data_IF_162239348763
#
_entry.id   IF_162239348763
#
_cell.length_a   1.000
_cell.length_b   1.000
_cell.length_c   1.000
_cell.angle_alpha   90.00
_cell.angle_beta   90.00
_cell.angle_gamma   90.00
#
_symmetry.space_group_name_H-M   'P 1'
#
loop_
_entity.id
_entity.type
_entity.pdbx_description
1 polymer ?
#
# COMPACT_ATOMS: atom_id res chain seq x y z
N UNK A 1 13.44 4.13 -22.69
CA UNK A 1 15.09 3.76 -22.46
C UNK A 1 15.27 2.18 -23.18
N UNK A 2 16.04 1.70 -23.68
CA UNK A 2 16.65 0.45 -23.95
C UNK A 2 17.39 -0.19 -22.73
N UNK A 3 16.95 -1.25 -22.23
CA UNK A 3 17.30 -1.78 -20.90
C UNK A 3 18.46 -2.36 -21.09
N UNK A 4 19.63 -2.09 -21.87
CA UNK A 4 20.92 -2.01 -21.86
C UNK A 4 22.20 -0.81 -21.66
N UNK A 5 21.05 0.51 -21.88
CA UNK A 5 21.61 1.37 -21.26
C UNK A 5 21.27 1.95 -19.29
N UNK A 6 20.22 1.41 -19.01
CA UNK A 6 19.56 1.35 -17.58
C UNK A 6 20.99 0.57 -16.83
N UNK A 7 21.12 0.14 -17.02
CA UNK A 7 22.01 -1.10 -16.45
C UNK A 7 23.20 0.04 -16.60
N UNK A 8 23.80 0.53 -16.74
CA UNK A 8 24.81 1.39 -17.40
C UNK A 8 24.89 2.57 -16.19
N UNK A 9 23.68 3.24 -16.36
CA UNK A 9 23.09 4.79 -15.63
C UNK A 9 22.62 4.02 -14.33
N UNK A 10 22.06 3.08 -14.11
CA UNK A 10 21.41 3.05 -12.55
C UNK A 10 22.25 2.95 -11.43
N UNK A 11 23.30 2.41 -11.47
CA UNK A 11 24.57 2.39 -10.35
C UNK A 11 25.57 3.82 -10.00
N UNK A 12 25.54 4.80 -11.15
CA UNK A 12 25.58 6.46 -11.02
C UNK A 12 24.50 7.00 -10.23
N UNK A 13 23.10 6.84 -10.59
CA UNK A 13 22.10 7.25 -10.11
C UNK A 13 22.30 6.90 -8.31
N UNK A 14 22.78 5.85 -7.87
CA UNK A 14 22.69 5.27 -6.76
C UNK A 14 24.02 5.63 -6.31
N UNK A 15 25.20 6.12 -7.01
CA UNK A 15 26.15 6.91 -6.12
C UNK A 15 25.70 8.26 -5.71
N UNK A 16 24.50 9.12 -6.39
CA UNK A 16 24.47 10.56 -6.14
C UNK A 16 24.01 10.64 -4.73
N UNK A 17 25.04 11.69 -3.99
CA UNK A 17 25.11 11.41 -2.71
C UNK A 17 24.25 12.78 -1.92
N UNK A 18 22.59 12.07 -1.44
CA UNK A 18 21.46 12.38 -1.55
C UNK A 18 22.28 13.88 0.08
N UNK A 19 22.32 14.86 -0.64
CA UNK A 19 22.99 16.27 -0.03
C UNK A 19 21.43 16.21 0.42
N UNK A 20 21.01 16.24 2.41
CA UNK A 20 19.61 15.85 3.41
C UNK A 20 18.66 15.76 2.98
N UNK A 21 18.22 14.89 2.55
CA UNK A 21 16.94 14.75 2.48
C UNK A 21 15.83 15.56 3.37
N UNK A 22 15.16 16.40 2.34
CA UNK A 22 14.29 17.39 2.28
C UNK A 22 13.39 17.47 3.38
N UNK A 23 13.26 16.56 4.12
CA UNK A 23 12.58 16.25 5.41
C UNK A 23 13.36 17.21 6.99
N UNK A 24 13.87 18.54 7.40
CA UNK A 24 13.89 18.55 8.77
C UNK A 24 12.78 18.53 9.15
N UNK A 25 13.28 17.66 10.68
CA UNK A 25 12.18 18.13 11.85
C UNK A 25 11.93 19.79 12.64
N UNK A 26 11.43 20.04 12.35
CA UNK A 26 10.61 21.48 12.90
C UNK A 26 11.92 21.88 14.43
N UNK A 27 11.90 22.62 14.36
CA UNK A 27 12.81 23.19 15.53
C UNK A 27 11.94 23.00 17.32
N UNK A 28 11.67 22.42 18.17
CA UNK A 28 11.21 22.16 19.13
C UNK A 28 9.97 21.27 18.51
N UNK A 29 9.58 20.52 18.00
CA UNK A 29 8.63 19.15 17.14
C UNK A 29 8.03 18.47 18.30
N UNK A 30 9.17 17.55 18.70
CA UNK A 30 9.05 16.68 19.93
C UNK A 30 8.90 16.80 21.37
N UNK A 31 9.15 18.56 21.28
CA UNK A 31 9.10 19.50 22.80
C UNK A 31 7.68 19.59 22.85
N UNK A 32 7.14 20.19 21.45
CA UNK A 32 5.78 20.27 21.72
C UNK A 32 4.39 18.62 21.53
N UNK A 33 5.22 17.83 21.15
CA UNK A 33 4.11 16.88 20.94
C UNK A 33 4.27 16.25 22.49
N UNK A 34 5.47 16.24 23.05
CA UNK A 34 5.45 15.65 24.43
C UNK A 34 4.44 16.16 25.11
N UNK A 35 4.46 17.67 25.09
CA UNK A 35 3.28 18.45 26.08
C UNK A 35 1.74 18.49 25.40
N UNK A 36 1.84 18.17 24.39
CA UNK A 36 0.22 18.10 24.03
C UNK A 36 0.30 16.66 24.39
N UNK A 37 0.66 15.61 24.04
CA UNK A 37 0.54 14.44 24.59
C UNK A 37 -0.16 14.43 26.23
N UNK A 38 0.80 14.96 26.71
CA UNK A 38 0.68 15.11 28.70
C UNK A 38 -0.74 15.40 28.61
N UNK A 39 -1.18 16.80 27.89
CA UNK A 39 -2.17 17.41 28.59
C UNK A 39 -3.42 16.84 27.63
N UNK A 40 -3.40 15.95 26.98
CA UNK A 40 -4.14 15.54 26.24
C UNK A 40 -4.86 14.40 27.37
N UNK A 41 -4.10 13.35 27.96
CA UNK A 41 -4.28 12.45 28.32
C UNK A 41 -4.09 13.32 29.95
N UNK A 42 -4.00 14.28 30.20
CA UNK A 42 -4.11 14.98 31.43
C UNK A 42 -5.89 14.94 31.65
N UNK A 43 -6.14 15.92 30.62
CA UNK A 43 -7.50 16.23 30.53
C UNK A 43 -8.53 15.27 29.95
N UNK A 44 -7.95 13.81 29.12
CA UNK A 44 -9.24 13.11 29.40
C UNK A 44 -8.86 11.90 30.80
N UNK A 45 -8.14 12.37 31.37
CA UNK A 45 -8.00 11.49 33.21
C UNK A 45 -8.51 12.23 33.64
N UNK A 46 -8.72 13.57 33.65
CA UNK A 46 -9.86 14.31 34.52
C UNK A 46 -11.48 14.48 33.80
N UNK A 47 -11.09 14.28 32.38
CA UNK A 47 -12.95 14.21 31.69
C UNK A 47 -13.65 12.56 32.62
N UNK A 48 -12.83 11.55 32.25
CA UNK A 48 -13.22 10.69 32.83
C UNK A 48 -13.95 10.06 34.57
N UNK A 49 -12.51 11.37 35.46
CA UNK A 49 -13.16 11.45 36.98
C UNK A 49 -13.77 12.17 37.10
N UNK A 50 -14.20 13.08 36.54
CA UNK A 50 -15.24 14.32 36.23
C UNK A 50 -16.20 14.42 35.90
N UNK A 51 -16.84 13.79 34.50
CA UNK A 51 -17.87 13.67 33.68
C UNK A 51 -18.51 12.44 33.81
N UNK A 52 -19.89 12.80 35.36
CA UNK A 52 -20.70 12.21 34.29
C UNK A 52 -21.03 12.15 33.18
N UNK A 53 -21.71 11.04 32.60
CA UNK A 53 -21.76 11.53 30.93
C UNK A 53 -22.54 12.43 30.86
N UNK A 54 -22.36 13.19 30.35
CA UNK A 54 -23.37 14.85 29.77
C UNK A 54 -24.11 14.52 28.92
N UNK A 55 -24.12 13.28 28.55
CA UNK A 55 -25.41 13.17 27.50
C UNK A 55 -26.32 12.05 28.17
N UNK A 56 -27.31 12.48 28.83
CA UNK A 56 -28.39 11.08 29.02
C UNK A 56 -29.41 11.10 27.99
N UNK A 57 -29.71 9.85 27.74
CA UNK A 57 -30.75 10.06 26.84
C UNK A 57 -32.25 10.37 27.79
N UNK A 58 -33.25 10.42 27.25
CA UNK A 58 -34.34 10.90 27.72
C UNK A 58 -34.77 9.02 28.08
N UNK A 59 -35.66 9.71 29.72
CA UNK A 59 -36.52 8.61 29.88
C UNK A 59 -37.30 7.38 28.75
N UNK A 60 -37.19 6.60 28.93
CA UNK A 60 -37.89 5.49 27.98
C UNK A 60 -37.35 5.58 26.85
N UNK A 61 -36.20 6.45 26.32
CA UNK A 61 -36.20 6.85 24.73
C UNK A 61 -35.53 4.80 24.18
N UNK A 62 -35.02 3.79 24.75
CA UNK A 62 -34.88 2.68 24.53
C UNK A 62 -36.13 1.81 24.28
N UNK A 63 -36.91 1.90 25.13
CA UNK A 63 -37.91 1.65 25.66
C UNK A 63 -39.38 1.87 23.91
N UNK A 64 -39.28 2.97 23.82
CA UNK A 64 -40.28 3.67 22.85
C UNK A 64 -39.96 3.37 21.00
N UNK A 65 -38.45 3.06 21.39
CA UNK A 65 -37.57 3.64 20.30
C UNK A 65 -38.27 2.61 19.03
N UNK A 66 -38.38 1.77 19.25
CA UNK A 66 -39.10 0.59 18.63
C UNK A 66 -40.14 0.32 17.67
N UNK A 67 -41.43 0.96 18.70
CA UNK A 67 -42.54 1.21 18.10
C UNK A 67 -42.77 2.61 17.11
N UNK A 68 -41.81 3.10 17.90
CA UNK A 68 -41.52 4.43 16.60
C UNK A 68 -41.31 4.01 15.67
N UNK A 69 -39.89 3.50 15.23
CA UNK A 69 -39.93 3.07 14.39
C UNK A 69 -40.75 2.38 13.05
N UNK A 70 -41.25 0.99 13.85
CA UNK A 70 -42.18 0.31 13.08
C UNK A 70 -43.39 1.09 12.60
N UNK A 71 -43.72 1.67 14.09
CA UNK A 71 -44.95 2.72 13.28
C UNK A 71 -45.00 3.69 11.89
N UNK A 72 -43.69 4.38 12.25
CA UNK A 72 -43.28 5.25 10.87
C UNK A 72 -42.90 4.19 9.79
N UNK A 73 -42.44 3.17 9.41
CA UNK A 73 -42.24 2.57 8.73
C UNK A 73 -43.24 1.76 7.65
N UNK A 74 -44.45 1.62 8.89
CA UNK A 74 -45.53 1.40 8.58
C UNK A 74 -46.44 2.08 8.07
N UNK A 75 -46.47 3.21 8.37
CA UNK A 75 -46.69 4.72 7.23
C UNK A 75 -46.19 5.15 6.76
N UNK A 76 -45.02 5.03 5.90
CA UNK A 76 -43.98 5.39 4.47
C UNK A 76 -44.78 3.99 4.10
N UNK A 77 -44.92 2.70 4.00
CA UNK A 77 -45.14 1.84 2.89
C UNK A 77 -46.67 1.92 2.50
N UNK A 78 -47.62 2.72 3.42
CA UNK A 78 -49.12 3.21 3.20
C UNK A 78 -49.12 4.62 2.18
N UNK A 79 -47.97 5.41 2.62
CA UNK A 79 -48.03 6.21 1.84
C UNK A 79 -47.33 6.34 0.35
N UNK A 80 -46.61 5.08 0.27
CA UNK A 80 -45.73 5.05 -1.00
C UNK A 80 -46.20 4.00 -1.53
N UNK A 81 -47.14 4.47 -3.16
CA UNK A 81 -47.57 3.76 -3.97
C UNK A 81 -47.25 2.56 -4.55
N UNK A 82 -46.05 2.28 -3.94
CA UNK A 82 -45.25 1.46 -4.73
C UNK A 82 -45.33 -0.18 -4.82
N UNK A 83 -45.41 -0.67 -6.04
CA UNK A 83 -46.09 -1.95 -6.04
C UNK A 83 -45.40 -3.14 -5.49
N UNK A 84 -44.29 -2.94 -4.63
CA UNK A 84 -43.91 -3.69 -3.82
C UNK A 84 -44.12 -3.85 -2.59
N UNK A 85 -45.33 -5.26 -2.68
CA UNK A 85 -45.84 -5.82 -1.33
C UNK A 85 -44.57 -6.39 -0.85
N UNK A 86 -44.75 -5.74 0.45
CA UNK A 86 -43.85 -6.51 1.55
C UNK A 86 -44.80 -7.61 1.95
N UNK A 87 -44.03 -8.84 2.42
CA UNK A 87 -44.55 -9.60 2.89
C UNK A 87 -45.75 -10.02 4.07
N UNK A 88 -46.91 -10.40 3.99
CA UNK A 88 -47.22 -10.12 5.69
C UNK A 88 -46.97 -10.62 6.49
N UNK A 89 -46.64 -9.58 7.73
CA UNK A 89 -46.21 -10.02 9.47
C UNK A 89 -44.18 -9.71 9.36
N UNK A 90 -43.95 -9.11 7.67
CA UNK A 90 -43.02 -9.07 7.76
C UNK A 90 -42.65 -8.43 9.27
N UNK A 91 -42.55 -6.87 9.64
CA UNK A 91 -42.60 -6.49 10.66
C UNK A 91 -42.19 -7.32 12.12
N UNK A 92 -43.12 -8.22 12.22
CA UNK A 92 -43.59 -8.68 13.53
C UNK A 92 -42.97 -10.60 13.51
N UNK A 93 -42.26 -10.82 12.26
CA UNK A 93 -41.77 -11.91 12.19
C UNK A 93 -39.64 -11.94 12.05
N UNK A 94 -39.34 -11.01 11.80
CA UNK A 94 -37.95 -10.72 10.79
C UNK A 94 -37.49 -10.70 12.11
N UNK A 95 -37.68 -10.31 13.49
CA UNK A 95 -36.69 -10.71 14.63
C UNK A 95 -36.29 -11.91 15.06
N UNK A 96 -37.46 -12.79 15.13
CA UNK A 96 -37.73 -14.31 15.22
C UNK A 96 -36.71 -15.10 13.89
N UNK A 97 -36.98 -14.87 12.98
CA UNK A 97 -36.36 -14.99 11.69
C UNK A 97 -34.69 -14.82 11.65
N UNK A 98 -34.18 -13.45 12.30
CA UNK A 98 -32.66 -13.62 12.49
C UNK A 98 -32.42 -13.96 13.62
N UNK A 99 -32.80 -14.53 15.00
CA UNK A 99 -32.60 -15.15 16.02
C UNK A 99 -32.48 -16.75 15.60
N UNK A 100 -33.39 -16.95 15.15
CA UNK A 100 -33.27 -18.72 14.13
C UNK A 100 -32.53 -18.97 13.42
N UNK A 101 -31.94 -17.90 12.26
CA UNK A 101 -30.71 -17.89 12.11
C UNK A 101 -29.36 -17.88 12.38
N UNK A 102 -29.31 -17.59 13.55
CA UNK A 102 -28.34 -16.83 14.34
C UNK A 102 -27.85 -18.29 15.75
N UNK A 103 -29.25 -19.09 16.04
CA UNK A 103 -28.70 -19.75 16.74
C UNK A 103 -28.61 -21.83 15.99
N UNK A 104 -29.16 -21.68 14.75
CA UNK A 104 -28.47 -22.28 14.18
C UNK A 104 -27.29 -22.48 13.25
N UNK A 105 -25.85 -22.49 14.25
CA UNK A 105 -24.85 -22.48 13.35
C UNK A 105 -24.88 -24.17 12.02
N UNK A 106 -24.86 -23.22 10.70
CA UNK A 106 -24.98 -24.10 9.56
C UNK A 106 -23.78 -25.47 10.24
N UNK A 107 -24.29 -26.59 9.88
CA UNK A 107 -23.61 -27.66 9.90
C UNK A 107 -22.20 -27.76 9.28
N UNK A 108 -21.38 -27.26 9.89
CA UNK A 108 -20.41 -27.11 8.71
C UNK A 108 -19.50 -28.52 8.08
N UNK A 109 -19.88 -29.08 7.58
CA UNK A 109 -19.31 -30.36 7.61
C UNK A 109 -17.80 -30.40 6.95
N UNK A 110 -17.13 -30.92 8.09
CA UNK A 110 -15.97 -31.22 8.06
C UNK A 110 -15.67 -32.44 7.20
N UNK A 111 -15.21 -32.12 6.11
CA UNK A 111 -15.14 -33.74 5.47
C UNK A 111 -13.43 -33.64 5.54
N UNK A 112 -13.56 -34.91 6.48
CA UNK A 112 -12.02 -35.60 6.81
C UNK A 112 -11.24 -36.35 6.11
N UNK A 113 -10.65 -35.72 5.13
CA UNK A 113 -10.16 -36.58 3.93
C UNK A 113 -8.75 -37.37 4.77
N UNK A 114 -8.43 -38.31 4.73
CA UNK A 114 -7.99 -39.52 5.34
C UNK A 114 -7.36 -39.78 4.29
N UNK A 115 -6.77 -39.03 3.33
CA UNK A 115 -6.24 -39.45 2.31
C UNK A 115 -4.47 -39.03 2.07
N UNK A 116 -3.69 -38.23 3.39
CA UNK A 116 -2.54 -37.94 2.87
C UNK A 116 -1.44 -39.05 4.15
N UNK A 117 -1.45 -40.52 3.63
CA UNK A 117 -0.17 -41.45 4.00
C UNK A 117 0.27 -42.03 2.87
N UNK A 118 -0.15 -41.20 1.53
CA UNK A 118 0.67 -42.30 0.58
C UNK A 118 2.00 -41.34 -0.39
N UNK A 119 2.12 -39.79 0.48
CA UNK A 119 3.47 -39.07 -0.12
C UNK A 119 4.98 -38.79 -0.02
N UNK A 120 4.96 -39.48 1.47
CA UNK A 120 6.28 -39.23 2.68
C UNK A 120 7.40 -39.54 1.56
N UNK A 121 7.68 -40.37 1.12
CA UNK A 121 9.06 -40.70 0.06
C UNK A 121 9.22 -39.85 -1.12
N UNK A 122 7.83 -40.06 -1.57
CA UNK A 122 8.54 -39.35 -3.33
C UNK A 122 8.59 -37.61 -2.91
N UNK A 123 7.76 -36.48 -1.66
CA UNK A 123 7.70 -35.20 -1.61
C UNK A 123 9.51 -35.32 -1.04
N UNK A 124 9.91 -36.20 -0.31
CA UNK A 124 11.07 -35.59 0.50
C UNK A 124 12.52 -35.78 -0.85
N UNK A 125 12.35 -37.05 -1.20
CA UNK A 125 13.22 -36.93 -2.56
C UNK A 125 13.58 -35.70 -3.59
N UNK A 126 11.88 -35.10 -4.17
CA UNK A 126 11.97 -34.37 -4.64
C UNK A 126 12.70 -32.97 -3.95
N UNK A 127 12.23 -32.60 -2.61
CA UNK A 127 12.82 -31.50 -1.93
C UNK A 127 13.69 -31.67 -2.12
N UNK A 128 14.69 -32.78 -1.87
CA UNK A 128 16.41 -33.08 -1.36
C UNK A 128 17.16 -32.74 -2.84
N UNK A 129 15.88 -32.98 -3.85
CA UNK A 129 17.19 -33.00 -5.26
C UNK A 129 17.12 -31.38 -5.38
N UNK A 130 15.94 -31.14 -5.23
CA UNK A 130 15.95 -29.48 -5.50
C UNK A 130 16.90 -28.91 -4.57
N UNK A 131 17.28 -28.83 -3.25
CA UNK A 131 17.76 -28.66 -2.41
C UNK A 131 19.47 -28.61 -2.83
N UNK A 132 19.66 -30.03 -3.04
CA UNK A 132 21.14 -30.03 -3.64
C UNK A 132 21.26 -29.69 -4.74
N UNK A 133 20.40 -29.28 -5.93
CA UNK A 133 20.88 -28.85 -7.11
C UNK A 133 20.98 -27.25 -6.69
N UNK A 134 20.28 -26.74 -5.08
CA UNK A 134 20.41 -25.03 -4.76
C UNK A 134 21.59 -25.05 -4.52
N UNK A 135 22.39 -25.96 -3.60
CA UNK A 135 23.36 -25.83 -2.85
C UNK A 135 24.48 -25.85 -3.48
N UNK A 136 24.20 -26.92 -4.55
CA UNK A 136 25.84 -27.09 -5.84
C UNK A 136 25.55 -25.80 -6.98
N UNK A 137 24.39 -25.26 -6.94
CA UNK A 137 24.31 -24.33 -8.03
C UNK A 137 24.69 -22.83 -7.13
N UNK A 138 24.91 -22.77 -6.04
CA UNK A 138 25.47 -21.66 -5.00
C UNK A 138 27.02 -20.82 -5.87
N UNK A 139 26.70 -19.76 -7.08
CA UNK A 139 27.62 -19.21 -8.06
C UNK A 139 27.94 -17.93 -5.92
N UNK A 140 28.52 -18.06 -5.84
CA UNK A 140 28.68 -17.10 -4.94
C UNK A 140 28.67 -15.38 -5.61
N UNK A 141 27.39 -14.87 -5.50
CA UNK A 141 27.49 -13.01 -6.13
C UNK A 141 27.56 -12.50 -4.51
N UNK A 142 28.53 -12.49 -4.51
CA UNK A 142 28.63 -10.83 -3.44
C UNK A 142 27.57 -10.12 -3.54
N UNK A 143 26.15 -10.45 -3.23
CA UNK A 143 24.87 -9.38 -2.67
C UNK A 143 25.67 -8.14 -2.19
N UNK A 144 26.34 -7.45 -2.29
CA UNK A 144 25.98 -5.88 -1.46
C UNK A 144 25.04 -5.00 -1.08
N UNK A 145 25.19 -4.28 -0.68
CA UNK A 145 23.76 -3.31 -0.33
C UNK A 145 23.76 -2.53 -1.65
N UNK A 146 24.89 -1.93 -2.10
CA UNK A 146 25.01 -1.17 -3.47
C UNK A 146 24.53 -1.74 -4.62
N UNK A 147 24.53 -3.29 -4.72
CA UNK A 147 23.82 -4.32 -5.94
C UNK A 147 22.61 -3.91 -5.10
N UNK A 148 21.78 -4.13 -4.86
CA UNK A 148 20.21 -4.63 -3.74
C UNK A 148 20.06 -3.10 -4.70
N UNK A 149 20.50 -1.97 -4.08
CA UNK A 149 19.77 -0.39 -4.46
C UNK A 149 19.96 -0.72 -6.24
N UNK A 150 21.21 -0.62 -6.69
CA UNK A 150 21.05 -0.59 -8.04
C UNK A 150 19.78 -1.40 -8.50
N UNK A 151 19.37 -2.57 -8.29
CA UNK A 151 18.68 -3.30 -8.91
C UNK A 151 16.82 -2.98 -8.42
N UNK A 152 16.91 -2.21 -7.26
CA UNK A 152 15.89 -1.94 -7.18
C UNK A 152 15.17 -0.58 -8.24
N UNK A 153 16.55 0.44 -8.03
CA UNK A 153 16.10 1.41 -9.07
C UNK A 153 15.87 0.81 -10.33
N UNK A 154 16.61 -0.29 -10.85
CA UNK A 154 16.41 -0.42 -12.02
C UNK A 154 14.64 -0.71 -12.63
N UNK A 155 14.31 -2.04 -10.93
CA UNK A 155 12.90 -2.04 -10.73
C UNK A 155 12.08 -1.37 -11.24
N UNK A 156 12.46 0.24 -10.41
CA UNK A 156 11.21 0.79 -10.12
C UNK A 156 11.01 1.55 -11.21
N UNK A 157 12.18 1.97 -12.54
CA UNK A 157 11.95 2.63 -14.06
C UNK A 157 11.33 1.57 -14.76
N UNK A 158 11.95 0.15 -14.73
CA UNK A 158 11.10 -0.82 -15.63
C UNK A 158 9.86 -1.12 -15.27
N UNK A 159 9.41 -0.55 -14.42
CA UNK A 159 7.83 -0.99 -14.09
C UNK A 159 7.37 0.79 -14.15
N UNK A 160 7.83 1.19 -14.84
CA UNK A 160 6.76 2.92 -14.74
C UNK A 160 6.89 3.59 -13.98
N UNK A 161 7.10 3.14 -12.45
CA UNK A 161 7.03 3.83 -11.03
C UNK A 161 7.68 5.02 -11.12
N UNK A 162 8.75 5.48 -12.04
CA UNK A 162 9.29 6.53 -11.81
C UNK A 162 9.85 6.34 -13.49
N UNK A 163 9.28 7.66 -14.11
CA UNK A 163 9.74 7.60 -15.37
C UNK A 163 11.05 8.44 -15.61
N UNK A 164 12.26 8.06 -16.09
CA UNK A 164 13.43 9.37 -16.03
C UNK A 164 13.55 9.91 -17.17
N UNK A 165 12.92 11.49 -17.03
CA UNK A 165 12.60 12.51 -17.91
C UNK A 165 13.39 13.39 -16.69
N UNK A 166 13.72 14.89 -17.68
CA UNK A 166 14.64 15.84 -17.06
C UNK A 166 13.87 16.55 -16.05
N UNK A 167 12.82 16.90 -15.94
CA UNK A 167 11.71 17.43 -15.15
C UNK A 167 11.52 16.66 -13.84
N UNK A 168 11.65 14.94 -14.04
CA UNK A 168 11.20 14.45 -12.88
C UNK A 168 12.44 14.26 -12.30
N UNK A 169 13.89 14.21 -12.73
CA UNK A 169 15.02 14.20 -12.02
C UNK A 169 15.55 15.94 -11.50
N UNK A 170 14.68 16.79 -12.05
CA UNK A 170 15.33 18.07 -11.74
C UNK A 170 14.57 18.58 -10.58
N UNK A 171 12.91 18.49 -10.70
CA UNK A 171 12.04 18.12 -9.30
C UNK A 171 12.61 17.32 -7.92
N UNK A 172 13.18 15.68 -8.62
CA UNK A 172 13.40 15.00 -7.49
C UNK A 172 14.95 15.43 -6.72
N UNK A 173 15.45 16.11 -7.50
CA UNK A 173 16.73 16.06 -7.15
C UNK A 173 17.41 17.73 -7.53
N UNK A 174 16.09 18.57 -6.92
CA UNK A 174 16.42 19.92 -6.95
C UNK A 174 17.94 20.42 -6.31
N UNK A 175 18.17 19.70 -5.29
CA UNK A 175 19.62 19.95 -4.49
C UNK A 175 20.76 19.44 -5.29
N UNK A 176 20.75 18.71 -6.03
CA UNK A 176 22.38 18.19 -6.96
C UNK A 176 22.31 19.36 -7.99
N UNK A 177 23.48 19.50 -8.10
CA UNK A 177 24.21 20.18 -8.92
C UNK A 177 25.20 19.88 -9.95
N UNK A 178 24.52 19.04 -10.97
CA UNK A 178 25.39 17.94 -11.72
C UNK A 178 26.07 18.79 -12.41
N UNK A 179 27.87 18.18 -12.06
CA UNK A 179 28.60 19.09 -12.53
C UNK A 179 29.18 18.35 -13.48
N UNK A 180 29.76 19.29 -15.18
CA UNK A 180 30.03 18.58 -16.46
C UNK A 180 31.40 17.32 -16.74
N UNK A 181 31.64 17.20 -15.25
CA UNK A 181 32.83 15.98 -14.78
C UNK A 181 32.32 14.73 -14.95
N UNK A 182 30.78 14.63 -14.59
CA UNK A 182 30.13 13.47 -14.13
C UNK A 182 30.14 12.86 -15.70
N UNK A 183 29.44 14.09 -16.60
CA UNK A 183 29.12 12.87 -18.04
C UNK A 183 30.53 13.02 -19.23
N UNK A 184 31.52 12.99 -18.24
CA UNK A 184 32.26 13.73 -19.89
C UNK A 184 33.09 12.37 -20.40
N UNK A 185 33.51 10.80 -19.33
CA UNK A 185 34.06 9.70 -19.69
C UNK A 185 32.57 8.98 -20.18
N UNK A 186 31.70 8.49 -20.75
CA UNK A 186 30.66 8.00 -20.67
C UNK A 186 30.14 7.80 -21.93
N UNK A 187 30.51 8.93 -22.74
CA UNK A 187 30.59 8.73 -24.39
C UNK A 187 31.27 8.58 -25.05
N UNK A 188 31.81 8.09 -26.09
CA UNK A 188 32.96 7.68 -26.85
C UNK A 188 32.52 8.72 -27.65
N UNK A 189 33.18 9.26 -28.99
CA UNK A 189 33.62 10.22 -29.95
C UNK A 189 32.60 9.60 -30.70
N UNK A 190 32.82 8.42 -30.97
CA UNK A 190 32.16 7.36 -32.26
C UNK A 190 31.03 7.17 -31.58
N UNK A 191 30.19 7.20 -30.51
CA UNK A 191 28.74 7.10 -30.14
C UNK A 191 28.18 8.36 -30.26
N UNK A 192 29.04 9.45 -30.21
CA UNK A 192 28.56 11.22 -30.40
C UNK A 192 28.53 11.32 -32.09
N UNK A 193 29.04 10.90 -32.68
CA UNK A 193 29.33 11.01 -34.13
C UNK A 193 28.73 10.53 -34.86
N UNK A 194 28.18 8.48 -34.45
CA UNK A 194 26.75 7.83 -34.72
C UNK A 194 25.36 8.59 -34.82
N UNK A 195 25.29 9.34 -33.54
CA UNK A 195 23.87 9.98 -32.83
C UNK A 195 24.10 11.56 -33.67
N UNK A 196 25.18 12.14 -34.28
CA UNK A 196 24.92 13.87 -35.16
C UNK A 196 24.61 12.71 -36.71
N UNK A 197 25.06 11.72 -36.97
CA UNK A 197 24.81 11.30 -38.36
C UNK A 197 23.45 11.41 -38.67
N UNK A 198 22.91 10.55 -37.62
CA UNK A 198 21.20 10.36 -38.00
C UNK A 198 20.02 11.59 -37.90
N UNK A 199 20.72 12.46 -37.08
CA UNK A 199 19.37 13.99 -37.10
C UNK A 199 20.05 14.84 -37.79
N UNK A 200 18.36 15.75 -38.15
CA UNK A 200 18.97 16.63 -38.57
C UNK A 200 19.41 17.64 -37.29
N UNK A 201 19.82 18.73 -37.31
CA UNK A 201 20.29 19.57 -36.12
C UNK A 201 19.75 20.89 -35.91
N UNK A 202 18.53 21.03 -36.81
CA UNK A 202 17.29 21.76 -36.40
C UNK A 202 16.37 20.89 -35.09
N UNK A 203 16.47 19.39 -35.64
CA UNK A 203 15.28 18.43 -35.05
C UNK A 203 16.08 18.26 -33.22
N UNK A 204 17.04 18.60 -33.22
CA UNK A 204 18.00 18.16 -31.49
C UNK A 204 17.58 19.20 -30.82
N UNK A 205 16.86 20.79 -31.58
CA UNK A 205 16.49 21.93 -30.73
C UNK A 205 15.18 21.67 -30.20
N UNK A 206 14.68 20.85 -31.05
CA UNK A 206 13.00 20.98 -30.59
C UNK A 206 12.96 19.61 -29.21
N UNK A 207 13.78 18.94 -29.02
CA UNK A 207 13.70 17.54 -28.84
C UNK A 207 14.34 17.57 -27.04
N UNK A 208 15.03 18.91 -26.80
CA UNK A 208 15.57 19.14 -25.06
C UNK A 208 14.56 19.86 -24.44
#
# INVERSE_FOLDING_TARGET
MKKNELHKIAPKLSSLKSKKIGFTVPKNYFESIEVSVLNTISIENLQSKTLKPSFKTPENYFDTFEDIVISKLKAEVLQTKNEEKIPEDYFNTIEDAIFNKIKNPSKSVVFKNKVIQLIAPVSVAVAASLLLIFTLNQKSVNITFDSLATSEIETLIENGTIEIDNITLETAFSDVEITYNDYSNTLSDEEVEDYLKGKDLEEIIYDN
#
